data_IF_679767690723
#
_entry.id   IF_679767690723
#
_cell.length_a   1.000
_cell.length_b   1.000
_cell.length_c   1.000
_cell.angle_alpha   90.00
_cell.angle_beta   90.00
_cell.angle_gamma   90.00
#
_symmetry.space_group_name_H-M   'P 1'
#
loop_
_entity.id
_entity.type
_entity.pdbx_description
1 polymer ?
#
# COMPACT_ATOMS: atom_id res chain seq x y z
N UNK A 1 50.72 -10.41 83.08
CA UNK A 1 52.37 -10.83 82.61
C UNK A 1 52.23 -10.04 80.66
N UNK A 2 53.25 -8.73 80.49
CA UNK A 2 53.46 -8.24 79.66
C UNK A 2 54.24 -8.96 78.35
N UNK A 3 53.22 -8.81 77.09
CA UNK A 3 54.79 -8.46 76.10
C UNK A 3 53.48 -8.74 74.77
N UNK A 4 53.59 -7.76 73.77
CA UNK A 4 53.83 -7.66 72.36
C UNK A 4 52.73 -7.57 71.18
N UNK A 5 52.19 -6.27 71.01
CA UNK A 5 51.97 -5.74 69.65
C UNK A 5 52.65 -6.38 68.53
N UNK A 6 51.92 -6.71 67.62
CA UNK A 6 53.06 -6.60 66.13
C UNK A 6 52.14 -6.44 64.94
N UNK A 7 51.75 -4.89 64.43
CA UNK A 7 50.81 -4.96 63.57
C UNK A 7 51.93 -5.30 61.96
N UNK A 8 50.67 -5.80 61.24
CA UNK A 8 51.22 -5.76 59.63
C UNK A 8 49.94 -5.33 58.78
N UNK A 9 49.92 -4.42 58.73
CA UNK A 9 49.29 -3.88 57.51
C UNK A 9 49.02 -4.42 56.20
N UNK A 10 48.64 -4.70 55.45
CA UNK A 10 48.12 -5.11 53.43
C UNK A 10 46.97 -5.12 53.48
N UNK A 11 46.60 -4.75 51.99
CA UNK A 11 45.48 -3.72 51.80
C UNK A 11 45.12 -4.46 50.38
N UNK A 12 43.69 -4.44 49.91
CA UNK A 12 43.00 -4.69 48.85
C UNK A 12 43.11 -5.57 48.03
N UNK A 13 41.96 -6.21 47.63
CA UNK A 13 41.82 -6.54 45.94
C UNK A 13 41.13 -7.95 45.73
N UNK A 14 40.26 -8.26 46.21
CA UNK A 14 39.11 -9.02 45.78
C UNK A 14 38.07 -9.12 44.82
N UNK A 15 39.05 -8.87 43.04
CA UNK A 15 38.35 -9.16 42.04
C UNK A 15 37.67 -10.72 42.06
N UNK A 16 36.58 -10.62 41.94
CA UNK A 16 36.25 -12.18 41.59
C UNK A 16 35.94 -11.95 40.01
N UNK A 17 36.65 -12.95 39.39
CA UNK A 17 36.87 -13.10 37.74
C UNK A 17 35.66 -14.03 37.36
N UNK A 18 34.51 -13.25 37.24
CA UNK A 18 33.67 -14.07 35.88
C UNK A 18 33.95 -14.84 34.87
N UNK A 19 35.01 -15.56 34.87
CA UNK A 19 35.38 -16.35 33.93
C UNK A 19 34.21 -17.04 33.02
N UNK A 20 33.79 -16.69 32.00
CA UNK A 20 32.70 -17.57 30.82
C UNK A 20 33.48 -18.16 30.72
N UNK A 21 33.14 -19.62 31.01
CA UNK A 21 33.78 -20.93 30.54
C UNK A 21 33.34 -20.90 28.62
N UNK A 22 34.82 -20.82 28.41
CA UNK A 22 34.18 -21.15 27.06
C UNK A 22 34.06 -22.82 26.67
N UNK A 23 33.13 -23.09 26.77
CA UNK A 23 32.71 -24.49 26.47
C UNK A 23 33.64 -24.87 24.70
N UNK A 24 34.18 -25.70 24.66
CA UNK A 24 35.21 -26.25 23.27
C UNK A 24 34.20 -26.71 22.53
N UNK A 25 33.69 -26.36 21.64
CA UNK A 25 32.74 -27.21 21.13
C UNK A 25 33.18 -28.52 19.72
N UNK A 26 32.66 -29.92 20.57
CA UNK A 26 33.58 -30.75 19.96
C UNK A 26 33.74 -30.97 18.12
N UNK A 27 31.67 -30.11 17.73
CA UNK A 27 31.45 -30.10 16.69
C UNK A 27 31.13 -28.59 15.84
N UNK A 28 30.26 -28.45 14.78
CA UNK A 28 29.52 -27.81 14.14
C UNK A 28 28.23 -27.70 15.22
N UNK A 29 27.85 -25.88 14.69
CA UNK A 29 26.93 -26.14 15.74
C UNK A 29 26.04 -24.54 15.56
N UNK A 30 25.29 -23.96 16.02
CA UNK A 30 24.86 -23.03 16.20
C UNK A 30 25.63 -21.31 15.87
N UNK A 31 25.08 -20.43 15.60
CA UNK A 31 25.76 -19.32 15.17
C UNK A 31 25.15 -18.67 16.28
N UNK A 32 25.28 -17.27 16.96
CA UNK A 32 25.16 -16.30 18.58
C UNK A 32 25.22 -15.30 17.85
N UNK A 33 24.11 -14.53 17.67
CA UNK A 33 24.70 -12.65 17.44
C UNK A 33 25.49 -12.02 18.43
N UNK A 34 26.61 -11.30 18.27
CA UNK A 34 27.33 -10.20 19.39
C UNK A 34 26.32 -9.21 19.51
N UNK A 35 26.01 -9.01 20.94
CA UNK A 35 25.08 -7.83 21.34
C UNK A 35 23.65 -8.29 21.04
N UNK A 36 22.99 -9.26 21.29
CA UNK A 36 21.77 -9.89 20.36
C UNK A 36 21.52 -9.75 19.63
N UNK A 37 19.80 -9.84 19.24
CA UNK A 37 19.55 -9.96 17.97
C UNK A 37 19.43 -8.67 16.89
N UNK A 38 19.84 -8.84 16.02
CA UNK A 38 20.15 -7.55 15.16
C UNK A 38 18.00 -6.91 14.82
N UNK A 39 18.08 -6.07 15.26
CA UNK A 39 16.41 -5.39 14.53
C UNK A 39 17.16 -4.93 13.28
N UNK A 40 15.87 -5.41 11.98
CA UNK A 40 15.42 -4.57 10.97
C UNK A 40 14.37 -3.90 10.81
N UNK A 41 13.76 -2.73 10.77
CA UNK A 41 12.60 -2.47 10.64
C UNK A 41 12.34 -1.33 9.50
N UNK A 42 11.43 -2.17 9.02
CA UNK A 42 11.19 -1.38 7.38
C UNK A 42 9.87 -0.82 7.80
N UNK A 43 9.61 0.31 6.85
CA UNK A 43 8.15 0.88 6.50
C UNK A 43 7.74 0.76 5.40
N UNK A 44 6.69 0.41 5.18
CA UNK A 44 5.92 0.17 4.22
C UNK A 44 4.31 1.10 3.71
N UNK A 45 4.65 1.93 3.10
CA UNK A 45 3.34 3.18 2.90
C UNK A 45 3.26 2.80 1.32
N UNK A 46 1.77 2.14 0.77
CA UNK A 46 1.92 1.50 -0.43
C UNK A 46 -0.12 1.82 -0.51
N UNK A 47 0.24 1.88 -2.07
CA UNK A 47 -1.40 1.91 -2.61
C UNK A 47 -2.26 1.03 -3.82
N UNK A 48 -3.01 0.24 -2.98
CA UNK A 48 -3.48 -0.28 -4.12
C UNK A 48 -4.41 0.42 -4.71
N UNK A 49 -4.20 0.74 -6.44
CA UNK A 49 -4.34 1.89 -7.22
C UNK A 49 -5.60 1.70 -7.98
N UNK A 50 -5.74 -0.01 -8.42
CA UNK A 50 -6.83 -0.57 -9.35
C UNK A 50 -7.84 -0.69 -8.04
N UNK A 51 -9.14 -0.16 -8.52
CA UNK A 51 -10.57 0.05 -7.04
C UNK A 51 -11.34 -1.73 -7.39
N UNK A 52 -10.82 -2.18 -8.14
CA UNK A 52 -11.39 -3.83 -8.29
C UNK A 52 -10.80 -4.71 -7.57
N UNK A 53 -9.60 -4.36 -7.33
CA UNK A 53 -8.85 -5.31 -6.76
C UNK A 53 -8.60 -5.00 -5.40
N UNK A 54 -9.89 -4.29 -4.59
CA UNK A 54 -9.94 -4.57 -3.60
C UNK A 54 -11.04 -5.31 -2.54
N UNK A 55 -10.53 -6.65 -3.24
CA UNK A 55 -11.68 -7.69 -2.86
C UNK A 55 -11.00 -8.80 -1.96
N UNK A 56 -11.68 -9.59 -0.87
CA UNK A 56 -11.08 -10.74 -0.36
C UNK A 56 -10.23 -11.66 -1.78
N UNK A 57 -9.28 -12.31 -1.26
CA UNK A 57 -8.49 -12.85 -2.18
C UNK A 57 -7.64 -12.22 -3.22
N UNK A 58 -7.58 -11.37 -3.34
CA UNK A 58 -6.80 -10.95 -4.28
C UNK A 58 -5.53 -10.41 -3.60
N UNK A 59 -4.36 -10.60 -4.52
CA UNK A 59 -2.79 -11.10 -4.27
C UNK A 59 -2.25 -10.23 -5.01
N UNK A 60 -1.45 -9.57 -4.90
CA UNK A 60 0.00 -8.74 -5.39
C UNK A 60 1.14 -9.53 -5.08
N UNK A 61 1.97 -9.88 -5.89
CA UNK A 61 3.51 -9.74 -5.38
C UNK A 61 4.07 -8.82 -5.18
N UNK A 62 5.26 -9.03 -4.93
CA UNK A 62 6.29 -7.99 -4.57
C UNK A 62 5.89 -6.68 -4.78
N UNK A 63 4.51 -6.25 -3.96
CA UNK A 63 3.94 -5.17 -3.66
C UNK A 63 5.12 -4.20 -2.88
N UNK A 64 6.24 -4.32 -2.16
CA UNK A 64 7.03 -3.49 -1.52
C UNK A 64 8.14 -4.34 -1.31
N UNK A 65 9.47 -3.90 -1.11
CA UNK A 65 10.61 -4.00 -1.05
C UNK A 65 11.18 -3.26 -0.06
N UNK A 66 12.29 -3.47 0.83
CA UNK A 66 12.99 -3.08 2.08
C UNK A 66 14.51 -3.38 1.35
N UNK A 67 15.05 -2.37 1.97
CA UNK A 67 17.15 -2.69 1.35
C UNK A 67 17.16 -1.26 2.63
N UNK A 68 17.65 -1.70 3.87
CA UNK A 68 17.93 -1.21 5.55
C UNK A 68 19.24 -0.90 5.23
N UNK A 69 20.54 -1.50 4.94
CA UNK A 69 21.51 -1.42 5.06
C UNK A 69 21.81 -2.12 6.07
N UNK A 70 22.94 -1.73 7.19
CA UNK A 70 23.29 -2.34 8.40
C UNK A 70 23.96 -3.25 8.48
N UNK A 71 24.88 -3.71 9.73
CA UNK A 71 25.74 -5.07 9.72
C UNK A 71 25.44 -5.69 10.93
N UNK A 72 25.80 -6.69 11.25
CA UNK A 72 25.68 -7.34 12.39
C UNK A 72 27.09 -8.29 12.38
N UNK A 73 26.97 -8.63 13.70
CA UNK A 73 28.28 -9.45 13.77
C UNK A 73 27.69 -10.69 14.42
N UNK A 74 28.06 -11.92 14.54
CA UNK A 74 28.17 -13.17 15.21
C UNK A 74 29.26 -13.87 15.25
N UNK A 75 28.84 -15.24 16.34
CA UNK A 75 30.18 -16.16 16.14
C UNK A 75 29.10 -17.18 16.08
N UNK A 76 30.20 -18.53 15.31
CA UNK A 76 29.06 -19.86 15.11
C UNK A 76 30.12 -20.91 16.01
N UNK A 77 29.68 -21.98 16.71
CA UNK A 77 30.02 -22.73 17.05
C UNK A 77 30.89 -23.59 16.21
N UNK A 78 32.07 -24.03 16.44
CA UNK A 78 33.01 -25.21 15.41
C UNK A 78 34.38 -25.94 15.89
N UNK A 79 34.59 -27.18 15.79
CA UNK A 79 35.39 -27.92 15.67
C UNK A 79 36.76 -27.40 16.07
N UNK A 80 37.55 -27.56 16.71
CA UNK A 80 39.03 -27.38 17.46
C UNK A 80 39.90 -27.02 16.12
N UNK A 81 39.44 -28.11 15.12
CA UNK A 81 40.12 -28.92 14.16
C UNK A 81 40.05 -27.99 13.18
N UNK A 82 41.09 -27.03 12.76
CA UNK A 82 40.78 -25.84 11.59
C UNK A 82 40.80 -26.25 9.98
N UNK A 83 41.04 -27.67 10.02
CA UNK A 83 40.96 -28.01 8.62
C UNK A 83 40.00 -28.24 8.54
N UNK A 84 38.40 -28.34 8.57
CA UNK A 84 37.09 -28.71 8.64
C UNK A 84 36.15 -27.59 8.26
N UNK A 85 35.50 -27.48 7.30
CA UNK A 85 34.74 -26.41 6.85
C UNK A 85 33.35 -27.03 6.90
N UNK A 86 32.43 -26.00 6.75
CA UNK A 86 31.07 -26.49 6.71
C UNK A 86 30.20 -24.65 6.12
N UNK A 87 29.17 -25.37 5.15
CA UNK A 87 28.68 -24.25 4.48
C UNK A 87 27.35 -23.32 5.55
N UNK A 88 26.96 -22.39 6.01
CA UNK A 88 26.26 -21.28 6.41
C UNK A 88 25.22 -21.59 6.42
N UNK A 89 24.11 -22.34 7.00
CA UNK A 89 22.58 -22.24 7.01
C UNK A 89 22.17 -21.66 7.75
N UNK A 90 20.94 -20.87 7.03
CA UNK A 90 19.38 -20.25 7.43
C UNK A 90 18.47 -20.72 8.16
N UNK A 91 17.76 -20.45 9.26
CA UNK A 91 15.92 -20.50 8.85
C UNK A 91 15.34 -19.51 8.93
N UNK A 92 14.64 -19.59 8.37
CA UNK A 92 13.58 -18.05 8.79
C UNK A 92 11.95 -18.78 9.46
N UNK A 93 11.78 -18.57 10.67
CA UNK A 93 10.62 -18.49 11.05
C UNK A 93 9.68 -17.24 11.02
N UNK A 94 8.27 -17.13 11.06
CA UNK A 94 7.52 -16.32 10.66
C UNK A 94 6.40 -16.50 12.01
N UNK A 95 6.54 -15.52 13.22
CA UNK A 95 5.82 -15.73 14.23
C UNK A 95 4.13 -14.97 14.23
N UNK A 96 3.64 -15.20 12.95
CA UNK A 96 2.45 -14.86 12.43
C UNK A 96 1.51 -15.79 12.68
N UNK A 97 0.08 -15.34 12.58
CA UNK A 97 -0.95 -16.53 12.05
C UNK A 97 -0.73 -17.24 10.63
N UNK A 98 -0.75 -18.25 10.23
CA UNK A 98 -0.84 -19.01 9.03
C UNK A 98 -2.21 -18.81 8.14
N UNK A 99 -2.43 -17.75 7.34
CA UNK A 99 -3.26 -17.87 6.68
C UNK A 99 -3.59 -18.80 5.18
N UNK A 100 -2.59 -18.79 4.32
CA UNK A 100 -2.96 -19.60 3.10
C UNK A 100 -1.47 -19.76 2.42
N UNK A 101 -1.58 -20.53 1.36
CA UNK A 101 -0.49 -20.71 0.40
C UNK A 101 -1.10 -20.32 -0.96
N UNK A 102 -0.07 -19.13 -1.63
CA UNK A 102 0.03 -18.53 -3.17
C UNK A 102 1.01 -18.97 -3.68
N UNK A 103 0.91 -20.01 -4.90
CA UNK A 103 2.41 -20.39 -5.36
C UNK A 103 3.18 -21.04 -4.65
N UNK A 104 4.25 -20.19 -3.95
CA UNK A 104 5.42 -20.53 -3.61
C UNK A 104 5.68 -20.13 -2.52
N UNK A 105 4.15 -19.59 -1.95
CA UNK A 105 4.47 -17.76 -1.09
C UNK A 105 3.34 -18.50 0.14
N UNK A 106 3.79 -18.45 1.20
CA UNK A 106 3.26 -18.26 2.74
C UNK A 106 2.91 -17.29 3.46
N UNK A 107 1.31 -17.14 3.46
CA UNK A 107 0.95 -15.85 3.92
C UNK A 107 0.40 -15.75 5.15
N UNK A 108 0.56 -14.40 5.91
CA UNK A 108 0.65 -14.43 7.29
C UNK A 108 -0.33 -13.13 7.78
N UNK A 109 -0.99 -13.69 8.77
CA UNK A 109 -2.35 -12.50 9.12
C UNK A 109 -1.52 -11.30 9.88
N UNK A 110 -2.02 -9.95 9.40
CA UNK A 110 -1.20 -8.79 9.78
C UNK A 110 -2.31 -8.36 11.11
N UNK A 111 -3.57 -8.31 10.43
CA UNK A 111 -4.30 -7.74 11.01
C UNK A 111 -5.81 -8.39 10.11
N UNK A 112 -6.88 -7.94 10.32
CA UNK A 112 -8.58 -8.09 10.04
C UNK A 112 -8.27 -8.28 8.44
N UNK A 113 -7.77 -7.01 8.16
CA UNK A 113 -7.63 -6.91 6.23
C UNK A 113 -6.81 -7.60 5.63
N UNK A 114 -5.88 -7.30 5.72
CA UNK A 114 -4.49 -8.01 5.46
C UNK A 114 -3.52 -8.88 5.90
N UNK A 115 -3.43 -10.10 5.00
CA UNK A 115 -1.74 -10.73 5.14
C UNK A 115 -0.98 -10.61 4.37
N UNK A 116 0.51 -10.75 4.78
CA UNK A 116 1.62 -11.04 3.67
C UNK A 116 2.48 -11.71 3.68
N UNK A 117 2.68 -12.10 2.74
CA UNK A 117 4.05 -12.90 2.44
C UNK A 117 5.27 -12.34 1.93
N UNK A 118 6.56 -12.62 2.67
CA UNK A 118 7.83 -12.29 2.72
C UNK A 118 9.05 -13.31 2.24
N UNK A 119 9.34 -12.50 1.28
CA UNK A 119 11.11 -12.79 0.74
C UNK A 119 12.38 -12.49 1.28
N UNK A 120 13.53 -13.17 1.70
CA UNK A 120 14.77 -12.42 2.44
C UNK A 120 15.88 -12.75 1.50
N UNK A 121 16.68 -11.55 1.54
CA UNK A 121 17.77 -11.60 0.71
C UNK A 121 19.07 -12.80 1.66
N UNK A 122 19.38 -13.61 1.71
CA UNK A 122 20.50 -14.82 2.20
C UNK A 122 21.51 -14.34 1.88
N UNK A 123 22.34 -13.54 2.02
CA UNK A 123 24.00 -13.18 1.90
C UNK A 123 25.34 -14.30 2.02
N UNK A 124 25.87 -13.93 1.57
CA UNK A 124 27.00 -14.92 1.04
C UNK A 124 27.37 -15.36 -0.36
N UNK A 125 27.79 -16.53 -0.71
CA UNK A 125 27.65 -16.83 -1.92
C UNK A 125 26.14 -17.49 -2.95
N UNK A 126 25.22 -17.04 -2.40
CA UNK A 126 23.93 -17.44 -2.42
C UNK A 126 23.35 -15.76 -3.38
N UNK A 127 23.08 -14.80 -2.37
CA UNK A 127 22.89 -13.58 -2.68
C UNK A 127 21.31 -13.82 -3.82
N UNK A 128 20.25 -14.38 -2.73
CA UNK A 128 19.18 -14.97 -3.62
C UNK A 128 18.11 -14.52 -2.45
N UNK A 129 16.99 -14.13 -3.28
CA UNK A 129 16.10 -13.94 -1.92
C UNK A 129 14.96 -15.83 -2.00
N UNK A 130 14.68 -15.92 -0.90
CA UNK A 130 14.07 -16.81 -0.12
C UNK A 130 12.62 -16.65 0.98
N UNK A 131 11.44 -17.44 -0.26
CA UNK A 131 10.82 -17.27 0.84
C UNK A 131 10.19 -17.28 2.28
N UNK A 132 9.44 -16.78 2.62
CA UNK A 132 9.62 -17.74 3.99
C UNK A 132 8.45 -18.11 4.23
N UNK A 133 8.29 -19.26 5.47
CA UNK A 133 9.66 -19.53 6.36
C UNK A 133 10.07 -20.41 5.28
N UNK A 134 11.33 -21.04 5.89
CA UNK A 134 12.49 -22.14 5.56
C UNK A 134 13.09 -22.33 6.56
N UNK A 135 14.19 -23.55 6.12
CA UNK A 135 15.17 -23.93 7.07
C UNK A 135 15.97 -24.89 6.20
N UNK A 136 17.19 -25.23 7.45
CA UNK A 136 18.43 -25.58 6.29
C UNK A 136 18.47 -24.91 4.63
N UNK A 137 18.56 -23.84 4.71
CA UNK A 137 18.89 -23.03 3.65
C UNK A 137 20.66 -22.67 3.87
N UNK A 138 21.58 -22.89 2.87
CA UNK A 138 22.70 -23.12 2.72
C UNK A 138 22.57 -21.69 2.21
N UNK A 139 23.60 -20.46 2.13
CA UNK A 139 24.34 -19.48 1.63
C UNK A 139 25.36 -20.04 0.83
N UNK A 140 25.66 -21.47 0.28
CA UNK A 140 26.99 -21.80 -0.42
C UNK A 140 28.38 -21.04 -0.13
N UNK A 141 28.44 -20.63 1.07
CA UNK A 141 29.66 -20.45 1.43
C UNK A 141 30.37 -21.48 2.44
N UNK A 142 31.29 -22.48 2.14
CA UNK A 142 31.89 -23.12 2.90
C UNK A 142 33.31 -23.19 3.04
N UNK A 143 33.20 -22.58 4.09
CA UNK A 143 34.38 -21.62 4.80
C UNK A 143 34.20 -22.17 6.92
N UNK A 144 35.55 -21.84 6.96
CA UNK A 144 35.42 -21.39 8.89
C UNK A 144 35.47 -20.66 9.34
N UNK A 145 34.75 -19.18 8.13
CA UNK A 145 34.69 -17.80 8.64
C UNK A 145 33.29 -17.85 9.92
N UNK A 146 33.87 -17.15 10.55
CA UNK A 146 32.71 -16.76 12.02
C UNK A 146 33.22 -17.47 12.82
N UNK A 147 33.71 -18.77 13.18
CA UNK A 147 34.00 -20.05 13.83
C UNK A 147 34.33 -18.89 15.33
N UNK A 148 34.26 -19.48 16.46
CA UNK A 148 34.50 -18.49 17.74
C UNK A 148 36.32 -18.50 17.91
N UNK A 149 36.96 -19.31 17.54
CA UNK A 149 38.21 -19.93 18.11
C UNK A 149 39.06 -19.15 17.16
N UNK A 150 38.58 -18.19 15.68
CA UNK A 150 39.40 -17.56 14.79
C UNK A 150 39.38 -15.80 15.51
N UNK A 151 40.71 -15.61 15.32
CA UNK A 151 40.78 -13.93 15.66
C UNK A 151 39.85 -13.03 14.39
N UNK A 152 39.86 -13.57 13.27
CA UNK A 152 39.67 -13.23 12.31
C UNK A 152 37.69 -13.12 12.22
N UNK A 153 37.38 -13.74 13.30
CA UNK A 153 35.47 -14.30 13.15
C UNK A 153 34.76 -12.59 13.52
N UNK A 154 35.51 -11.70 14.25
CA UNK A 154 35.10 -10.52 14.83
C UNK A 154 35.03 -9.25 13.42
N UNK A 155 35.45 -9.53 12.08
CA UNK A 155 35.64 -8.26 11.14
C UNK A 155 34.21 -9.57 10.15
N UNK A 156 33.33 -10.45 11.14
CA UNK A 156 32.66 -11.11 9.76
C UNK A 156 31.26 -10.09 9.95
N UNK A 157 31.17 -9.11 8.68
CA UNK A 157 29.91 -8.23 8.38
C UNK A 157 28.71 -9.18 7.84
N UNK A 158 27.93 -9.11 8.34
CA UNK A 158 26.53 -10.12 8.43
C UNK A 158 25.46 -9.28 8.25
N UNK A 159 24.59 -9.55 7.12
CA UNK A 159 23.28 -8.38 6.63
C UNK A 159 22.41 -9.34 6.15
N UNK A 160 22.10 -10.75 6.08
CA UNK A 160 21.01 -11.86 5.67
C UNK A 160 19.67 -10.59 6.69
N UNK A 161 18.51 -10.69 6.05
CA UNK A 161 17.49 -10.13 6.99
C UNK A 161 17.15 -8.42 6.47
N UNK A 162 18.72 -7.38 6.19
CA UNK A 162 18.49 -5.96 5.55
C UNK A 162 17.85 -5.80 4.39
N UNK A 163 17.82 -6.96 3.74
CA UNK A 163 17.08 -7.15 2.01
C UNK A 163 15.84 -8.08 2.22
N UNK A 164 14.50 -8.16 1.23
CA UNK A 164 13.70 -8.09 1.38
C UNK A 164 12.77 -7.55 0.23
N UNK A 165 11.95 -8.81 0.14
CA UNK A 165 10.23 -8.48 -0.71
C UNK A 165 9.05 -8.87 0.20
N UNK A 166 7.94 -7.97 -0.27
CA UNK A 166 6.85 -8.33 0.65
C UNK A 166 5.52 -8.44 -0.18
N UNK A 167 4.94 -9.78 -0.29
CA UNK A 167 3.38 -9.70 -1.04
C UNK A 167 2.41 -9.46 -0.37
N UNK A 168 1.66 -8.57 -0.93
CA UNK A 168 0.04 -8.29 -0.35
C UNK A 168 -1.05 -9.53 -0.44
N UNK A 169 -1.94 -9.76 0.58
CA UNK A 169 -3.15 -10.60 0.37
C UNK A 169 -3.99 -9.69 0.98
N UNK A 170 -5.49 -9.25 0.64
CA UNK A 170 -6.63 -9.17 1.16
C UNK A 170 -7.60 -9.93 1.68
N UNK A 171 -7.45 -10.23 3.14
CA UNK A 171 -8.14 -10.97 3.54
C UNK A 171 -10.10 -10.32 3.59
N UNK A 172 -9.91 -9.26 4.07
CA UNK A 172 -11.12 -8.73 3.87
C UNK A 172 -10.97 -7.02 3.81
N UNK A 173 -11.68 -6.59 2.22
CA UNK A 173 -12.20 -5.55 1.63
C UNK A 173 -11.80 -4.01 2.57
N UNK A 174 -11.46 -3.02 2.58
CA UNK A 174 -11.65 -2.30 3.65
C UNK A 174 -11.62 -0.83 2.86
N UNK A 175 -11.67 0.30 3.72
CA UNK A 175 -12.08 1.55 2.94
C UNK A 175 -11.34 2.98 3.74
N UNK A 176 -10.53 3.49 2.73
CA UNK A 176 -9.54 4.25 3.07
C UNK A 176 -8.15 3.48 3.47
N UNK A 177 -7.44 3.50 4.74
CA UNK A 177 -6.29 2.58 4.64
C UNK A 177 -6.56 1.80 6.19
N UNK A 178 -5.59 0.52 5.70
CA UNK A 178 -5.39 -0.03 6.99
C UNK A 178 -3.89 -0.07 7.16
N UNK A 179 -4.05 0.40 8.81
CA UNK A 179 -2.74 0.47 9.49
C UNK A 179 -1.94 -0.80 9.72
N UNK A 180 -0.66 -1.30 9.91
CA UNK A 180 0.87 -1.51 10.20
C UNK A 180 1.01 -1.25 11.14
N UNK A 181 0.83 -1.86 12.75
CA UNK A 181 1.42 -1.61 13.91
C UNK A 181 3.03 -2.05 13.28
N UNK A 182 4.00 -1.56 14.11
CA UNK A 182 4.94 -2.34 14.30
C UNK A 182 4.96 -3.58 14.95
N UNK A 183 5.08 -4.97 13.65
CA UNK A 183 4.86 -6.26 13.58
C UNK A 183 6.31 -6.85 13.72
N UNK A 184 6.27 -8.05 14.20
CA UNK A 184 7.53 -8.81 13.79
C UNK A 184 6.91 -9.56 12.62
N UNK A 185 7.94 -9.62 11.24
CA UNK A 185 7.21 -10.75 10.23
C UNK A 185 8.29 -11.95 10.32
N UNK A 186 9.78 -11.53 11.01
CA UNK A 186 10.10 -12.98 11.03
C UNK A 186 11.52 -12.57 11.79
N UNK A 187 11.79 -13.96 12.27
CA UNK A 187 12.82 -14.42 12.77
C UNK A 187 14.34 -15.26 12.10
N UNK A 188 15.32 -15.17 11.81
CA UNK A 188 16.60 -15.50 10.94
C UNK A 188 17.35 -15.76 12.36
N UNK A 189 18.03 -17.71 12.02
CA UNK A 189 18.43 -18.44 12.66
C UNK A 189 19.45 -18.55 12.11
N UNK A 190 21.03 -18.56 12.55
CA UNK A 190 22.00 -19.46 11.43
C UNK A 190 22.42 -20.47 12.50
N UNK A 191 22.82 -21.46 11.45
CA UNK A 191 24.04 -22.72 12.03
C UNK A 191 24.97 -22.92 10.96
N UNK A 192 26.10 -23.60 11.23
CA UNK A 192 26.94 -24.44 10.76
C UNK A 192 26.64 -25.79 10.50
N UNK A 193 25.52 -26.21 11.45
CA UNK A 193 25.29 -27.65 11.30
C UNK A 193 23.37 -27.77 11.36
N UNK A 194 23.20 -28.79 9.80
CA UNK A 194 21.49 -28.99 9.70
C UNK A 194 20.77 -29.19 10.98
N UNK A 195 19.65 -27.96 10.57
CA UNK A 195 18.67 -28.65 12.02
C UNK A 195 19.28 -28.24 13.11
N UNK A 196 20.27 -27.57 14.19
CA UNK A 196 20.86 -27.46 15.23
C UNK A 196 21.23 -25.83 14.97
N UNK A 197 20.01 -25.03 15.49
CA UNK A 197 19.82 -24.02 15.55
C UNK A 197 19.99 -23.10 17.61
N UNK A 198 20.60 -21.84 17.39
CA UNK A 198 20.25 -21.75 18.72
C UNK A 198 18.47 -20.52 19.08
N UNK A 199 18.64 -20.58 20.56
CA UNK A 199 17.85 -19.90 20.76
C UNK A 199 17.68 -18.87 20.40
N UNK A 200 18.48 -17.47 20.01
CA UNK A 200 18.87 -16.26 20.06
C UNK A 200 18.65 -16.30 18.38
N UNK A 201 18.13 -15.40 17.25
CA UNK A 201 18.07 -15.11 16.42
C UNK A 201 19.13 -14.46 16.01
N UNK A 202 19.63 -14.54 14.91
CA UNK A 202 20.56 -13.63 14.47
C UNK A 202 20.04 -12.08 13.72
N UNK A 203 18.56 -12.40 13.40
CA UNK A 203 18.04 -10.55 12.92
C UNK A 203 16.53 -11.04 12.73
N UNK A 204 16.38 -9.59 13.63
CA UNK A 204 14.44 -9.85 13.14
C UNK A 204 14.23 -9.26 12.22
N UNK A 205 13.46 -8.76 11.29
CA UNK A 205 12.49 -7.97 10.52
C UNK A 205 11.36 -7.72 10.89
N UNK A 206 11.16 -5.95 11.57
CA UNK A 206 9.71 -5.40 11.44
C UNK A 206 9.26 -4.61 10.80
N UNK A 207 7.84 -4.87 10.42
CA UNK A 207 7.09 -3.65 9.30
C UNK A 207 6.25 -3.19 10.01
N UNK A 208 6.15 -1.70 9.81
CA UNK A 208 4.96 -0.84 10.29
C UNK A 208 4.38 0.04 8.83
N UNK A 209 3.21 1.04 8.89
CA UNK A 209 2.94 1.88 8.13
C UNK A 209 1.79 1.81 7.64
N UNK A 210 1.54 1.96 6.65
CA UNK A 210 -0.25 1.70 5.81
C UNK A 210 -0.31 0.70 4.58
N UNK A 211 -1.37 0.11 4.03
CA UNK A 211 -1.69 0.15 2.64
C UNK A 211 -3.09 0.93 2.88
N UNK A 212 -2.91 1.69 1.62
CA UNK A 212 -4.15 2.75 1.20
C UNK A 212 -5.07 1.65 -0.08
N UNK A 213 -6.10 2.31 -0.50
CA UNK A 213 -6.82 1.79 -1.48
C UNK A 213 -7.36 3.03 -2.48
N UNK A 214 -7.34 3.12 -3.73
CA UNK A 214 -7.80 4.29 -4.43
C UNK A 214 -9.03 4.28 -4.19
N UNK A 215 -9.94 5.06 -4.54
CA UNK A 215 -11.57 5.65 -4.59
C UNK A 215 -11.62 5.52 -5.96
N UNK A 216 -13.23 5.15 -6.21
CA UNK A 216 -13.14 5.50 -7.93
C UNK A 216 -15.24 5.33 -7.40
N UNK A 217 -15.38 6.48 -8.48
CA UNK A 217 -17.02 6.05 -8.75
C UNK A 217 -17.28 5.76 -10.35
N UNK A 218 -18.01 5.18 -10.74
CA UNK A 218 -18.59 4.66 -11.99
C UNK A 218 -20.44 5.32 -12.48
N UNK A 219 -20.53 6.03 -13.07
CA UNK A 219 -21.85 5.85 -13.77
C UNK A 219 -22.33 4.56 -13.91
N UNK A 220 -23.55 4.13 -13.65
CA UNK A 220 -24.43 3.11 -13.20
C UNK A 220 -24.83 2.35 -14.46
N UNK A 221 -25.27 3.53 -15.54
CA UNK A 221 -25.92 3.28 -16.75
C UNK A 221 -24.98 3.01 -18.19
N UNK A 222 -23.75 2.68 -18.07
CA UNK A 222 -22.67 2.77 -18.94
C UNK A 222 -22.05 4.17 -19.22
N UNK A 223 -21.05 4.04 -20.27
CA UNK A 223 -20.55 5.57 -19.95
C UNK A 223 -21.15 6.69 -20.92
N UNK A 224 -22.06 6.44 -21.42
CA UNK A 224 -22.54 7.66 -22.10
C UNK A 224 -23.92 7.99 -22.36
N UNK A 225 -24.51 9.24 -21.98
CA UNK A 225 -25.62 9.54 -21.66
C UNK A 225 -26.34 10.09 -22.97
N UNK A 226 -26.94 10.00 -23.53
CA UNK A 226 -27.87 11.12 -25.04
C UNK A 226 -28.86 11.65 -24.10
N UNK A 227 -28.95 12.62 -24.53
CA UNK A 227 -29.86 14.16 -24.09
C UNK A 227 -30.67 14.39 -25.31
N UNK A 228 -31.58 13.63 -25.82
CA UNK A 228 -32.42 14.64 -27.00
C UNK A 228 -33.30 15.64 -27.00
N UNK A 229 -32.85 16.56 -27.26
CA UNK A 229 -33.83 18.08 -27.05
C UNK A 229 -34.46 18.12 -28.15
N UNK A 230 -34.13 16.91 -29.18
CA UNK A 230 -35.60 17.45 -30.41
C UNK A 230 -35.71 18.31 -31.09
N UNK A 231 -36.67 18.93 -32.43
CA UNK A 231 -36.84 19.38 -33.25
C UNK A 231 -37.39 20.71 -33.04
N UNK A 232 -36.78 21.91 -32.83
CA UNK A 232 -37.04 23.26 -32.80
C UNK A 232 -37.36 24.18 -34.26
N UNK A 233 -38.23 24.97 -34.45
CA UNK A 233 -38.07 26.27 -35.50
C UNK A 233 -36.88 27.22 -34.55
N UNK A 234 -36.03 27.56 -36.04
CA UNK A 234 -35.22 29.13 -35.50
C UNK A 234 -35.97 29.58 -35.04
N UNK A 235 -37.36 30.20 -35.15
CA UNK A 235 -38.15 31.20 -34.46
C UNK A 235 -38.09 30.99 -33.05
N UNK A 236 -37.90 29.82 -32.40
CA UNK A 236 -38.45 29.05 -31.25
C UNK A 236 -36.78 29.69 -30.23
N UNK A 237 -36.08 30.31 -31.31
CA UNK A 237 -34.42 30.64 -30.18
C UNK A 237 -34.69 32.27 -30.39
N UNK A 238 -35.06 32.92 -31.55
CA UNK A 238 -35.43 34.76 -31.62
C UNK A 238 -35.95 34.96 -30.36
N UNK A 239 -34.90 36.09 -30.17
CA UNK A 239 -34.94 36.94 -29.26
C UNK A 239 -35.24 36.99 -27.71
N UNK A 240 -34.03 35.65 -27.40
CA UNK A 240 -34.31 34.96 -26.39
C UNK A 240 -33.26 34.74 -25.96
N UNK A 241 -32.03 35.77 -25.76
CA UNK A 241 -30.64 35.28 -25.25
C UNK A 241 -30.56 34.96 -23.64
N UNK A 242 -30.03 33.94 -23.95
CA UNK A 242 -29.55 33.49 -22.26
C UNK A 242 -31.18 32.23 -21.79
N UNK A 243 -32.09 32.53 -22.50
CA UNK A 243 -33.15 31.89 -22.24
C UNK A 243 -33.18 30.85 -23.09
N UNK A 244 -34.16 29.53 -22.55
CA UNK A 244 -35.11 28.07 -22.93
C UNK A 244 -35.29 28.56 -24.68
N UNK A 245 -35.25 28.00 -25.29
CA UNK A 245 -36.30 27.53 -26.55
C UNK A 245 -37.53 27.64 -26.38
N UNK A 246 -38.25 28.63 -26.86
CA UNK A 246 -39.45 28.38 -27.09
C UNK A 246 -40.14 27.15 -27.05
N UNK A 247 -41.13 26.34 -26.17
CA UNK A 247 -41.48 24.71 -26.12
C UNK A 247 -40.68 23.99 -25.87
N UNK A 248 -39.83 24.50 -25.61
CA UNK A 248 -38.55 23.46 -25.00
C UNK A 248 -39.00 22.50 -23.89
N UNK A 249 -39.02 21.33 -23.46
CA UNK A 249 -39.15 20.60 -21.99
C UNK A 249 -37.82 20.32 -21.86
N UNK A 250 -37.46 20.50 -20.26
CA UNK A 250 -36.06 19.98 -19.59
C UNK A 250 -36.18 18.84 -19.79
N UNK A 251 -35.43 18.48 -20.52
CA UNK A 251 -34.57 16.71 -19.80
C UNK A 251 -34.22 16.64 -18.53
N UNK A 252 -35.12 15.25 -17.76
CA UNK A 252 -34.56 15.51 -16.48
C UNK A 252 -34.16 14.03 -16.25
N UNK A 253 -33.17 13.67 -15.64
CA UNK A 253 -32.87 12.77 -15.54
C UNK A 253 -31.98 12.51 -14.59
N UNK A 254 -32.12 11.46 -13.11
CA UNK A 254 -31.59 10.77 -12.39
C UNK A 254 -30.02 9.95 -12.55
N UNK A 255 -29.22 10.37 -12.24
CA UNK A 255 -27.82 9.70 -12.20
C UNK A 255 -27.40 8.58 -10.90
N UNK A 256 -27.07 7.72 -10.99
CA UNK A 256 -26.97 6.76 -10.36
C UNK A 256 -25.11 6.58 -10.29
N UNK A 257 -24.52 6.57 -9.51
CA UNK A 257 -22.77 6.22 -9.56
C UNK A 257 -22.46 5.31 -8.30
N UNK A 258 -22.02 3.94 -8.77
CA UNK A 258 -21.35 2.90 -8.27
C UNK A 258 -19.89 3.64 -7.74
N UNK A 259 -19.74 3.48 -6.43
CA UNK A 259 -18.87 4.02 -5.58
C UNK A 259 -18.04 3.27 -4.60
N UNK A 260 -16.73 3.01 -4.96
CA UNK A 260 -16.01 1.87 -4.35
C UNK A 260 -14.76 2.90 -3.34
N UNK A 261 -14.55 2.03 -2.23
CA UNK A 261 -13.63 2.65 -1.52
C UNK A 261 -14.04 4.19 -0.82
N UNK A 262 -14.89 4.63 -1.13
CA UNK A 262 -15.17 6.24 -0.32
C UNK A 262 -15.69 5.53 1.02
N UNK A 263 -14.88 6.52 2.53
CA UNK A 263 -15.70 6.26 3.65
C UNK A 263 -16.64 7.56 4.16
N UNK A 264 -17.45 7.14 5.34
CA UNK A 264 -18.39 7.79 5.65
C UNK A 264 -18.42 9.17 5.74
N UNK A 265 -18.95 10.01 5.49
CA UNK A 265 -18.70 11.49 5.78
C UNK A 265 -17.94 12.04 4.28
N UNK A 266 -17.32 11.72 3.76
CA UNK A 266 -16.93 12.13 2.35
C UNK A 266 -17.81 12.80 0.90
N UNK A 267 -17.45 13.82 0.64
CA UNK A 267 -18.53 14.53 -0.04
C UNK A 267 -18.79 14.27 -1.40
N UNK A 268 -19.18 14.29 -2.17
CA UNK A 268 -18.72 13.69 -3.51
C UNK A 268 -19.94 14.78 -4.55
N UNK A 269 -19.20 15.24 -5.54
CA UNK A 269 -19.22 16.49 -6.53
C UNK A 269 -19.12 15.81 -7.51
N UNK A 270 -20.24 16.19 -8.82
CA UNK A 270 -20.44 16.30 -10.06
C UNK A 270 -20.22 17.80 -10.34
N UNK A 271 -18.98 17.88 -12.03
CA UNK A 271 -19.04 18.80 -12.63
C UNK A 271 -19.13 18.30 -14.03
N UNK A 272 -18.91 19.42 -14.70
CA UNK A 272 -19.27 19.37 -16.11
C UNK A 272 -18.01 19.62 -16.87
N UNK A 273 -17.25 19.05 -17.70
CA UNK A 273 -16.18 19.59 -18.37
C UNK A 273 -16.33 19.75 -19.64
N UNK A 274 -15.95 20.55 -21.07
CA UNK A 274 -16.69 20.89 -22.13
C UNK A 274 -16.32 21.99 -23.20
N UNK A 275 -16.37 21.99 -23.81
CA UNK A 275 -16.44 23.41 -24.30
C UNK A 275 -17.75 24.09 -24.47
N UNK A 276 -17.39 25.40 -23.74
CA UNK A 276 -18.08 26.34 -23.93
C UNK A 276 -18.41 27.25 -24.64
N UNK A 277 -19.84 27.28 -25.38
CA UNK A 277 -20.08 28.49 -26.42
C UNK A 277 -19.80 29.65 -25.95
N UNK A 278 -19.03 30.16 -27.38
CA UNK A 278 -18.65 31.30 -27.39
C UNK A 278 -19.04 32.91 -26.98
N UNK A 279 -20.37 32.76 -27.21
CA UNK A 279 -21.47 33.78 -27.02
C UNK A 279 -21.93 33.49 -25.58
N UNK A 280 -22.56 32.22 -24.48
CA UNK A 280 -22.52 32.16 -23.66
C UNK A 280 -22.04 30.98 -22.56
N UNK A 281 -20.93 31.71 -22.08
CA UNK A 281 -20.27 30.35 -21.18
C UNK A 281 -20.61 29.53 -20.32
N UNK A 282 -22.32 30.14 -20.01
CA UNK A 282 -22.91 28.63 -19.18
C UNK A 282 -23.45 27.66 -19.97
N UNK A 283 -23.68 27.77 -21.13
CA UNK A 283 -24.02 26.65 -22.12
C UNK A 283 -22.64 25.64 -22.56
N UNK A 284 -23.21 24.47 -23.03
CA UNK A 284 -22.32 23.66 -24.03
C UNK A 284 -22.21 24.23 -25.01
N UNK A 285 -20.97 24.25 -25.69
CA UNK A 285 -21.03 24.40 -27.51
C UNK A 285 -21.60 23.67 -28.41
N UNK A 286 -22.77 23.46 -29.33
CA UNK A 286 -23.42 22.71 -29.96
C UNK A 286 -22.70 22.80 -31.09
N UNK A 287 -21.92 23.64 -31.43
CA UNK A 287 -21.47 23.95 -33.03
C UNK A 287 -22.30 24.74 -33.50
N UNK A 288 -22.92 25.27 -32.77
CA UNK A 288 -23.62 26.85 -33.31
C UNK A 288 -23.62 28.07 -32.62
N UNK A 289 -23.17 28.87 -32.86
CA UNK A 289 -22.72 30.43 -32.33
C UNK A 289 -24.37 30.65 -31.38
N UNK A 290 -25.45 30.30 -31.85
CA UNK A 290 -26.62 30.87 -31.57
C UNK A 290 -27.70 29.81 -30.75
N UNK A 291 -27.15 28.40 -30.71
CA UNK A 291 -27.75 27.72 -29.86
C UNK A 291 -26.87 26.88 -28.69
N UNK A 292 -27.15 26.95 -27.62
CA UNK A 292 -26.30 25.83 -26.55
C UNK A 292 -26.83 24.92 -25.86
N UNK A 293 -27.03 24.40 -24.90
CA UNK A 293 -27.39 22.55 -24.06
C UNK A 293 -26.66 23.94 -22.54
N UNK A 294 -27.45 23.51 -22.22
CA UNK A 294 -27.79 23.69 -20.47
C UNK A 294 -27.61 22.91 -19.43
N UNK A 295 -26.77 22.31 -18.43
CA UNK A 295 -26.92 21.64 -17.63
C UNK A 295 -27.41 22.11 -15.98
N UNK A 296 -28.49 21.46 -15.86
CA UNK A 296 -28.90 21.93 -14.35
C UNK A 296 -28.43 20.79 -13.31
N UNK A 297 -28.05 21.00 -12.45
CA UNK A 297 -28.13 20.08 -10.98
C UNK A 297 -29.23 20.54 -10.05
N UNK A 298 -29.29 19.51 -9.14
CA UNK A 298 -30.65 18.94 -8.57
C UNK A 298 -30.61 20.19 -7.61
N UNK A 299 -29.69 21.26 -7.51
CA UNK A 299 -29.39 22.47 -6.72
C UNK A 299 -30.60 23.76 -7.52
N UNK A 300 -30.67 23.69 -8.60
CA UNK A 300 -31.29 24.56 -9.70
C UNK A 300 -30.04 25.69 -9.89
N UNK A 301 -28.49 24.98 -9.69
CA UNK A 301 -27.51 25.86 -10.25
C UNK A 301 -27.19 25.10 -11.53
N UNK A 302 -26.87 26.11 -12.39
CA UNK A 302 -26.49 25.79 -14.20
C UNK A 302 -24.86 25.50 -13.48
N UNK A 303 -24.84 23.82 -14.63
CA UNK A 303 -23.74 23.31 -14.40
C UNK A 303 -22.72 23.76 -15.19
N UNK A 304 -21.73 24.92 -14.85
CA UNK A 304 -20.88 25.86 -15.78
C UNK A 304 -19.69 24.87 -16.41
N UNK A 305 -19.94 24.70 -17.77
CA UNK A 305 -18.45 23.83 -18.33
C UNK A 305 -17.19 24.46 -18.10
N UNK A 306 -16.39 23.51 -17.66
CA UNK A 306 -14.92 23.61 -16.77
C UNK A 306 -14.52 24.71 -15.61
N UNK A 307 -16.27 24.74 -14.48
CA UNK A 307 -15.87 26.08 -13.24
C UNK A 307 -15.58 24.84 -12.04
N UNK A 308 -14.81 24.93 -12.15
CA UNK A 308 -14.21 24.40 -11.01
C UNK A 308 -15.14 25.21 -9.21
N UNK A 309 -15.84 25.67 -9.45
CA UNK A 309 -16.02 26.59 -8.39
C UNK A 309 -18.19 26.56 -8.11
N UNK A 310 -18.07 25.22 -9.35
CA UNK A 310 -19.70 25.63 -9.40
C UNK A 310 -20.54 23.72 -9.90
N UNK A 311 -20.65 23.09 -8.39
CA UNK A 311 -20.89 21.93 -8.91
C UNK A 311 -22.17 21.60 -7.88
N UNK A 312 -22.09 20.30 -8.11
CA UNK A 312 -23.76 19.05 -7.54
C UNK A 312 -23.20 18.18 -6.48
N UNK A 313 -23.80 18.31 -5.05
CA UNK A 313 -22.92 17.70 -4.23
C UNK A 313 -24.04 16.11 -4.13
N UNK A 314 -23.69 15.44 -4.52
CA UNK A 314 -24.76 14.20 -5.04
C UNK A 314 -25.00 13.40 -3.13
N UNK A 315 -26.34 12.59 -3.48
CA UNK A 315 -26.42 12.43 -2.14
C UNK A 315 -25.79 10.89 -2.16
N UNK A 316 -25.21 10.56 -1.14
CA UNK A 316 -24.21 9.52 -0.82
C UNK A 316 -24.94 8.51 -0.02
N UNK A 317 -25.34 7.71 -0.50
CA UNK A 317 -25.49 5.84 0.52
C UNK A 317 -24.70 5.63 1.84
N UNK A 318 -25.56 5.18 2.74
CA UNK A 318 -24.43 4.52 3.29
C UNK A 318 -23.74 3.28 2.82
N UNK A 319 -22.86 2.46 3.73
CA UNK A 319 -21.70 1.11 3.01
C UNK A 319 -23.02 -0.02 2.49
N UNK A 320 -23.28 -0.24 1.12
CA UNK A 320 -24.23 -1.22 0.89
C UNK A 320 -23.22 -2.69 1.44
N UNK A 321 -21.75 -2.53 1.07
CA UNK A 321 -20.99 -3.51 1.61
C UNK A 321 -20.38 -3.17 2.26
N UNK A 322 -18.79 -3.84 2.15
CA UNK A 322 -17.57 -3.15 2.96
C UNK A 322 -16.80 -2.04 2.28
N UNK A 323 -17.31 -2.05 1.15
CA UNK A 323 -16.56 -1.19 0.20
C UNK A 323 -17.32 -0.16 -0.63
N UNK A 324 -18.40 -0.58 -0.98
CA UNK A 324 -19.17 -0.57 -1.72
C UNK A 324 -20.64 0.48 -1.31
N UNK A 325 -20.76 1.68 -2.13
CA UNK A 325 -21.67 2.39 -1.94
C UNK A 325 -22.37 3.32 -3.18
N UNK A 326 -23.60 3.66 -3.26
CA UNK A 326 -24.35 4.26 -4.04
C UNK A 326 -24.12 5.72 -4.22
N UNK A 327 -23.99 6.83 -5.01
CA UNK A 327 -24.33 8.02 -4.61
C UNK A 327 -25.44 8.71 -6.27
N UNK A 328 -25.71 9.15 -5.51
CA UNK A 328 -27.02 9.91 -6.97
C UNK A 328 -27.33 11.21 -6.94
N UNK A 329 -27.79 12.15 -7.96
CA UNK A 329 -28.31 13.22 -8.19
C UNK A 329 -29.16 13.16 -9.74
N UNK A 330 -30.01 14.16 -9.62
CA UNK A 330 -30.61 14.60 -10.93
C UNK A 330 -30.09 15.71 -11.34
N UNK A 331 -30.01 15.50 -12.95
CA UNK A 331 -29.69 16.65 -13.91
C UNK A 331 -30.97 17.00 -14.62
N UNK A 332 -30.98 18.48 -15.11
CA UNK A 332 -31.79 18.62 -16.08
C UNK A 332 -31.21 19.63 -17.10
N UNK A 333 -31.23 18.99 -18.38
CA UNK A 333 -30.59 19.43 -19.61
C UNK A 333 -31.85 20.13 -20.58
N UNK A 334 -31.49 21.31 -21.14
CA UNK A 334 -32.23 22.08 -22.23
C UNK A 334 -31.05 22.74 -22.87
N UNK A 335 -32.45 23.14 -24.53
CA UNK A 335 -31.06 23.58 -25.48
C UNK A 335 -31.63 25.53 -24.68
N UNK A 336 -30.99 26.64 -25.37
CA UNK A 336 -31.00 27.92 -25.01
C UNK A 336 -30.94 28.59 -26.35
N UNK A 337 -31.27 29.68 -26.34
CA UNK A 337 -30.58 30.87 -27.75
C UNK A 337 -29.50 31.38 -26.65
N UNK A 338 -27.72 31.14 -27.44
CA UNK A 338 -26.84 32.46 -27.04
C UNK A 338 -26.72 33.30 -27.40
N UNK A 339 -27.23 34.23 -28.86
CA UNK A 339 -27.25 34.89 -28.89
C UNK A 339 -28.80 36.10 -28.72
N UNK A 340 -29.76 35.03 -28.94
CA UNK A 340 -30.88 35.64 -29.52
C UNK A 340 -30.85 36.17 -30.88
N UNK A 341 -30.50 35.65 -31.40
CA UNK A 341 -30.41 35.93 -32.85
C UNK A 341 -31.39 34.11 -33.28
N UNK A 342 -31.49 34.63 -34.77
CA UNK A 342 -32.48 33.33 -35.26
C UNK A 342 -31.17 32.21 -35.36
N UNK A 343 -30.87 31.35 -35.32
CA UNK A 343 -30.24 29.89 -35.71
C UNK A 343 -30.42 29.80 -37.19
N UNK A 344 -29.11 28.97 -37.86
CA UNK A 344 -28.78 28.71 -38.84
C UNK A 344 -29.82 27.07 -38.55
N UNK A 345 -30.19 26.89 -39.84
CA UNK A 345 -31.24 25.44 -39.94
C UNK A 345 -29.59 24.12 -39.77
N UNK A 346 -30.20 23.48 -39.34
CA UNK A 346 -29.65 21.94 -39.47
C UNK A 346 -29.59 21.00 -38.13
N UNK A 347 -28.85 20.34 -38.38
CA UNK A 347 -28.31 19.17 -36.91
C UNK A 347 -27.43 19.72 -35.94
N UNK A 348 -27.51 19.44 -34.77
CA UNK A 348 -26.59 20.37 -33.59
C UNK A 348 -26.05 19.38 -32.84
N UNK A 349 -24.84 19.21 -32.47
CA UNK A 349 -24.54 18.02 -31.23
C UNK A 349 -23.65 18.67 -30.67
N UNK A 350 -23.59 18.69 -29.15
CA UNK A 350 -22.23 19.07 -28.27
C UNK A 350 -22.01 17.64 -27.36
N UNK A 351 -21.09 17.74 -26.63
CA UNK A 351 -20.58 16.72 -26.04
C UNK A 351 -19.78 17.36 -24.47
N UNK A 352 -19.82 16.80 -23.66
CA UNK A 352 -19.25 17.08 -22.13
C UNK A 352 -18.72 16.20 -21.58
N UNK A 353 -18.17 15.59 -20.97
CA UNK A 353 -17.72 15.06 -19.95
C UNK A 353 -18.28 15.01 -18.72
N UNK A 354 -18.87 14.30 -17.58
CA UNK A 354 -19.29 14.50 -16.25
C UNK A 354 -18.11 13.91 -15.60
N UNK A 355 -17.49 15.05 -14.84
CA UNK A 355 -16.50 14.60 -13.99
C UNK A 355 -16.96 14.58 -11.75
N UNK A 356 -16.63 13.40 -11.62
CA UNK A 356 -16.98 13.05 -10.38
C UNK A 356 -15.60 13.61 -9.25
N UNK A 357 -15.99 14.76 -8.34
CA UNK A 357 -14.34 14.65 -7.15
C UNK A 357 -14.91 14.04 -6.15
N UNK A 358 -14.44 14.25 -5.54
CA UNK A 358 -14.31 13.49 -3.67
C UNK A 358 -13.76 14.16 -3.02
N UNK A 359 -14.08 14.44 -1.83
CA UNK A 359 -13.68 15.51 -0.73
C UNK A 359 -13.97 15.28 0.38
#
# INVERSE_FOLDING_TARGET
MLKKLIMFTGLLGGSVLFSGQALAAADFGPCTPEGGTHIFSATINKTVSDTSKNTTGATFVDFDSWNLGGTYAMSCECPDDTSLINDTLFKAVVPLAFVTNIESRSYYQINNNIAIASDVLISGGRGEYVNTPFENVGNLTNNRSQCSQNASSKDAIWTSGGKGHLSLYILHPFVGESIIPSTKIMDLFVTKKPSVYGSIPASSVYISGSITVSQGCELSSGSTLEIPFGEFKATDFKDRKGQVAKNATKFTKELQFKCTNISDGIKIFLRIEGMPNANDSNAIDMGNPDIGAVIEGANGKILVPNDASVNQELSVSGLVDDTHRTASTTISAYPISTTGKLPAAGDFEGIATMRIDVE
#
